data_IF_429837392827
#
_entry.id   IF_429837392827
#
_cell.length_a   1.000
_cell.length_b   1.000
_cell.length_c   1.000
_cell.angle_alpha   90.00
_cell.angle_beta   90.00
_cell.angle_gamma   90.00
#
_symmetry.space_group_name_H-M   'P 1'
#
loop_
_entity.id
_entity.type
_entity.pdbx_description
1 polymer ?
#
# COMPACT_ATOMS: atom_id res chain seq x y z
N UNK A 1 -6.54 -5.01 11.80
CA UNK A 1 -7.95 -4.70 11.36
C UNK A 1 -7.61 -3.21 10.40
N UNK A 2 -8.64 -3.02 9.24
CA UNK A 2 -8.67 -1.94 8.12
C UNK A 2 -9.91 -1.96 8.28
N UNK A 3 -9.96 -0.31 7.91
CA UNK A 3 -10.91 0.42 7.34
C UNK A 3 -11.81 -0.43 5.69
N UNK A 4 -12.94 -0.22 5.63
CA UNK A 4 -13.53 -0.70 4.64
C UNK A 4 -12.90 -0.08 3.28
N UNK A 5 -12.81 -0.18 2.19
CA UNK A 5 -12.51 0.64 1.01
C UNK A 5 -13.38 1.88 1.23
N UNK A 6 -14.45 1.59 1.56
CA UNK A 6 -15.71 2.93 1.73
C UNK A 6 -15.13 4.37 2.20
N UNK A 7 -14.72 3.41 3.59
CA UNK A 7 -14.37 4.34 4.67
C UNK A 7 -13.09 5.20 4.26
N UNK A 8 -12.14 4.27 3.71
CA UNK A 8 -10.61 4.38 3.19
C UNK A 8 -11.55 5.68 2.31
N UNK A 9 -12.08 5.71 0.95
CA UNK A 9 -12.32 6.82 0.20
C UNK A 9 -12.87 7.69 1.24
N UNK A 10 -14.07 7.91 1.57
CA UNK A 10 -14.18 8.78 2.19
C UNK A 10 -13.37 9.85 3.47
N UNK A 11 -12.06 8.96 3.63
CA UNK A 11 -11.47 9.68 4.52
C UNK A 11 -9.90 10.82 3.67
N UNK A 12 -9.99 10.11 2.52
CA UNK A 12 -9.22 10.81 1.21
C UNK A 12 -10.07 11.34 0.44
N UNK A 13 -11.37 11.51 0.33
CA UNK A 13 -12.26 12.75 0.11
C UNK A 13 -12.04 14.00 0.80
N UNK A 14 -12.46 13.61 2.27
CA UNK A 14 -12.12 14.36 3.25
C UNK A 14 -11.02 15.24 3.44
N UNK A 15 -9.89 14.84 3.35
CA UNK A 15 -8.84 15.19 3.47
C UNK A 15 -8.22 15.82 2.22
N UNK A 16 -8.69 15.45 1.06
CA UNK A 16 -7.66 16.18 -0.18
C UNK A 16 -8.84 17.27 -1.09
N UNK A 17 -9.98 16.66 -0.50
CA UNK A 17 -10.74 17.48 -1.75
C UNK A 17 -11.70 19.19 -0.83
N UNK A 18 -11.38 18.35 0.86
CA UNK A 18 -12.52 19.57 1.16
C UNK A 18 -11.13 19.89 2.07
N UNK A 19 -10.38 19.34 2.28
CA UNK A 19 -8.94 20.31 3.81
C UNK A 19 -7.78 20.32 2.66
N UNK A 20 -7.81 20.19 1.48
CA UNK A 20 -5.82 20.53 0.31
C UNK A 20 -5.48 19.89 0.96
N UNK A 21 -5.04 18.47 1.58
CA UNK A 21 -4.15 17.82 1.50
C UNK A 21 -3.75 16.98 0.64
N UNK A 22 -2.51 17.34 0.34
CA UNK A 22 -2.00 16.92 -0.46
C UNK A 22 -0.64 15.43 -0.57
N UNK A 23 -0.42 15.34 0.95
CA UNK A 23 0.31 14.18 1.09
C UNK A 23 -0.44 13.00 1.93
N UNK A 24 0.44 12.09 1.45
CA UNK A 24 -0.73 10.43 1.29
C UNK A 24 0.47 9.69 1.81
N UNK A 25 0.82 9.00 3.16
CA UNK A 25 1.79 7.92 3.60
C UNK A 25 1.01 6.72 3.67
N UNK A 26 2.00 5.89 3.02
CA UNK A 26 1.91 4.41 3.02
C UNK A 26 2.81 3.48 3.29
N UNK A 27 3.09 1.73 3.04
CA UNK A 27 3.39 1.15 3.17
C UNK A 27 3.27 -0.37 2.51
N UNK A 28 4.27 -1.01 2.15
CA UNK A 28 3.67 -2.57 1.61
C UNK A 28 3.16 -3.34 2.56
N UNK A 29 2.89 -3.08 3.86
CA UNK A 29 3.27 -4.10 4.25
C UNK A 29 1.64 -3.46 5.47
N UNK A 30 1.44 -2.52 4.87
CA UNK A 30 -0.19 -1.86 5.55
C UNK A 30 -1.24 -2.27 4.41
N UNK A 31 -2.52 -3.30 5.90
CA UNK A 31 -2.90 -2.32 7.08
C UNK A 31 -1.72 -2.41 8.90
N UNK A 32 -2.42 -2.58 9.52
CA UNK A 32 -1.77 -2.66 11.18
C UNK A 32 -2.84 -3.51 11.84
N UNK A 33 -2.94 -3.81 12.76
CA UNK A 33 -1.44 -4.35 13.16
C UNK A 33 -1.73 -5.91 12.30
N UNK A 34 -0.34 -6.17 12.10
CA UNK A 34 -0.42 -7.84 10.97
C UNK A 34 -0.24 -8.73 11.70
N UNK A 35 -0.84 -8.82 13.19
CA UNK A 35 -0.97 -9.99 13.68
C UNK A 35 -2.61 -9.90 13.56
N UNK A 36 -3.49 -9.57 12.92
CA UNK A 36 -4.79 -9.80 12.80
C UNK A 36 -4.80 -11.13 11.84
N UNK A 37 -6.05 -11.56 12.29
CA UNK A 37 -6.08 -12.94 11.19
C UNK A 37 -6.58 -12.84 9.90
N UNK A 38 -6.93 -11.47 9.93
CA UNK A 38 -8.06 -10.59 8.55
C UNK A 38 -6.71 -10.30 7.76
N UNK A 39 -5.34 -10.26 8.34
CA UNK A 39 -4.55 -8.93 7.61
C UNK A 39 -4.37 -9.43 6.42
N UNK A 40 -4.12 -8.89 5.66
CA UNK A 40 -3.71 -8.58 3.93
C UNK A 40 -2.46 -7.51 3.69
N UNK A 41 -1.28 -7.98 3.47
CA UNK A 41 -0.65 -6.63 3.17
C UNK A 41 -0.61 -6.11 1.93
N UNK A 42 -0.23 -4.92 1.22
CA UNK A 42 -0.69 -4.32 0.71
C UNK A 42 -2.51 -3.74 0.32
N UNK A 43 -2.97 -4.25 1.24
CA UNK A 43 -4.49 -3.83 1.47
C UNK A 43 -4.36 -2.17 1.17
N UNK A 44 -4.35 -1.27 2.60
CA UNK A 44 -4.06 0.04 2.33
C UNK A 44 -3.84 0.52 1.15
N UNK A 45 -2.45 0.33 0.02
CA UNK A 45 -2.14 0.87 -1.36
C UNK A 45 -3.39 0.24 -2.44
N UNK A 46 -3.79 -0.79 -2.03
CA UNK A 46 -5.08 -1.31 -3.12
C UNK A 46 -6.08 0.20 -3.01
N UNK A 47 -6.63 0.47 -1.50
CA UNK A 47 -7.43 1.03 -1.45
C UNK A 47 -7.47 2.76 -1.43
N UNK A 48 -6.15 2.40 -1.67
CA UNK A 48 -5.40 4.10 -2.37
C UNK A 48 -5.26 3.85 -3.66
N UNK A 49 -5.30 3.25 -4.35
CA UNK A 49 -5.03 2.85 -5.80
C UNK A 49 -6.61 2.93 -6.43
N UNK A 50 -7.79 2.01 -6.18
CA UNK A 50 -9.15 2.09 -6.49
C UNK A 50 -9.36 3.37 -6.41
N UNK A 51 -8.99 4.38 -5.33
CA UNK A 51 -9.76 5.57 -5.29
C UNK A 51 -8.85 6.89 -6.42
N UNK A 52 -7.32 6.46 -6.74
CA UNK A 52 -6.99 6.96 -7.48
C UNK A 52 -7.29 6.95 -9.07
N UNK A 53 -7.76 5.55 -9.20
CA UNK A 53 -8.29 4.98 -10.69
C UNK A 53 -10.14 6.19 -10.71
N UNK A 54 -10.47 5.91 -9.57
CA UNK A 54 -11.83 6.81 -9.72
C UNK A 54 -11.70 8.68 -9.97
N UNK A 55 -10.40 8.85 -9.33
CA UNK A 55 -10.31 10.86 -9.33
C UNK A 55 -8.47 10.41 -10.18
N UNK A 56 -8.18 10.71 -11.36
CA UNK A 56 -7.27 10.46 -12.27
C UNK A 56 -6.83 11.65 -12.44
N UNK A 57 -7.65 12.44 -12.22
CA UNK A 57 -6.93 14.00 -12.65
C UNK A 57 -6.63 14.79 -11.22
N UNK A 58 -6.59 13.77 -10.05
CA UNK A 58 -6.39 14.76 -9.07
C UNK A 58 -4.32 13.80 -8.98
N UNK A 59 -4.32 13.18 -9.42
CA UNK A 59 -2.57 12.37 -9.33
C UNK A 59 -1.28 13.50 -9.60
N UNK A 60 -1.52 14.40 -10.26
CA UNK A 60 -0.12 15.20 -10.67
C UNK A 60 -0.06 15.93 -9.40
N UNK A 61 -1.35 16.13 -8.49
CA UNK A 61 -1.63 17.42 -7.36
C UNK A 61 -0.49 16.51 -5.84
N UNK A 62 -0.85 15.09 -5.93
CA UNK A 62 -1.09 14.44 -4.82
C UNK A 62 0.64 14.08 -4.82
N UNK A 63 1.25 14.20 -3.95
CA UNK A 63 2.84 13.70 -3.16
C UNK A 63 2.01 12.34 -2.19
N UNK A 64 2.42 11.12 -2.78
CA UNK A 64 2.13 9.59 -2.46
C UNK A 64 3.76 8.83 -1.78
N UNK A 65 3.76 8.38 -0.63
CA UNK A 65 4.75 8.57 0.00
C UNK A 65 4.28 6.95 0.30
N UNK A 66 5.29 5.75 -0.18
CA UNK A 66 5.18 4.33 0.55
C UNK A 66 6.59 3.46 0.85
N UNK A 67 6.54 2.66 1.48
CA UNK A 67 7.85 2.12 2.32
C UNK A 67 8.37 1.02 1.79
N UNK A 68 9.12 0.34 1.73
CA UNK A 68 9.43 -1.07 1.79
C UNK A 68 9.96 -2.01 3.36
N UNK A 69 9.35 -2.77 2.91
CA UNK A 69 9.44 -3.72 4.67
C UNK A 69 11.05 -3.73 4.54
N UNK A 70 11.85 -3.40 6.07
CA UNK A 70 13.12 -4.20 6.82
C UNK A 70 12.92 -5.64 6.66
N UNK A 71 13.99 -6.37 7.55
CA UNK A 71 14.24 -7.09 7.52
C UNK A 71 12.80 -8.08 8.38
N UNK A 72 13.02 -9.07 7.96
CA UNK A 72 11.87 -10.38 8.81
C UNK A 72 12.06 -11.68 8.01
N UNK A 73 12.25 -12.65 8.79
CA UNK A 73 12.83 -13.32 8.21
C UNK A 73 11.85 -14.44 7.62
N UNK A 74 10.79 -14.38 7.89
CA UNK A 74 9.15 -14.81 6.78
C UNK A 74 8.29 -13.56 7.09
N UNK A 75 8.13 -13.50 5.88
CA UNK A 75 7.33 -12.08 5.65
C UNK A 75 6.13 -12.26 4.47
N UNK A 76 4.84 -12.49 5.07
CA UNK A 76 3.89 -12.77 4.19
C UNK A 76 3.68 -11.66 3.24
N UNK A 77 4.65 -9.98 3.29
CA UNK A 77 4.29 -8.93 2.70
C UNK A 77 5.22 -9.20 1.20
N UNK A 78 6.36 -10.15 1.40
CA UNK A 78 7.13 -10.43 0.46
C UNK A 78 6.65 -11.66 -0.51
N UNK A 79 5.74 -12.03 0.29
CA UNK A 79 4.80 -12.87 -1.08
C UNK A 79 3.84 -12.45 -1.67
N UNK A 80 3.50 -11.18 -0.86
CA UNK A 80 2.45 -10.29 -1.86
C UNK A 80 3.03 -9.57 -2.76
N UNK A 81 4.39 -9.21 -2.87
CA UNK A 81 4.82 -8.66 -3.79
C UNK A 81 4.48 -9.21 -5.22
N UNK A 82 3.87 -10.46 -5.10
CA UNK A 82 3.49 -11.07 -6.51
C UNK A 82 2.03 -10.92 -6.69
N UNK A 83 1.31 -11.37 -8.14
CA UNK A 83 -0.10 -11.79 -8.10
C UNK A 83 0.32 -13.34 -9.44
N UNK A 84 -0.25 -14.03 -8.52
CA UNK A 84 -1.10 -14.54 -7.14
C UNK A 84 0.03 -14.61 -6.14
N UNK A 85 0.22 -14.44 -4.95
CA UNK A 85 1.02 -14.38 -3.95
C UNK A 85 2.03 -15.84 -3.99
N UNK A 86 3.05 -15.49 -3.74
CA UNK A 86 4.00 -16.70 -3.51
C UNK A 86 4.10 -16.76 -2.23
N UNK A 87 5.05 -17.60 -1.88
CA UNK A 87 5.87 -18.03 -0.60
C UNK A 87 6.16 -17.05 0.14
N UNK A 88 5.70 -17.26 1.84
CA UNK A 88 6.76 -16.13 2.54
C UNK A 88 8.11 -16.46 2.32
N UNK A 89 8.79 -15.08 2.69
CA UNK A 89 10.08 -15.21 2.59
C UNK A 89 11.16 -14.29 3.05
N UNK A 90 12.26 -14.18 3.13
CA UNK A 90 12.78 -13.00 4.09
C UNK A 90 12.76 -11.55 3.16
N UNK A 91 12.50 -10.86 3.92
CA UNK A 91 12.22 -9.58 3.61
C UNK A 91 13.54 -8.92 4.11
N UNK A 92 14.16 -8.20 3.00
CA UNK A 92 15.12 -7.46 2.76
C UNK A 92 15.54 -6.10 2.22
N UNK A 93 16.69 -5.68 2.67
CA UNK A 93 17.32 -4.35 2.10
C UNK A 93 18.09 -4.84 1.12
N UNK A 94 18.10 -5.76 0.46
CA UNK A 94 18.76 -5.67 -1.16
C UNK A 94 18.05 -5.37 -2.37
N UNK A 95 18.81 -4.96 -3.51
CA UNK A 95 18.32 -4.29 -4.76
C UNK A 95 17.24 -5.24 -5.36
N UNK A 96 17.15 -6.32 -4.99
CA UNK A 96 16.40 -7.28 -5.88
C UNK A 96 15.00 -7.31 -5.07
N UNK A 97 15.46 -7.08 -3.98
CA UNK A 97 13.99 -7.17 -2.61
C UNK A 97 13.11 -5.66 -3.03
N UNK A 98 14.28 -4.41 -2.75
CA UNK A 98 13.63 -3.74 -3.17
C UNK A 98 12.65 -3.11 -4.07
N UNK A 99 13.24 -3.46 -5.63
CA UNK A 99 13.04 -3.51 -7.16
C UNK A 99 11.66 -3.94 -7.04
N UNK A 100 11.58 -5.47 -6.57
CA UNK A 100 10.29 -6.11 -6.10
C UNK A 100 8.83 -5.39 -5.74
N UNK A 101 9.68 -4.50 -4.54
CA UNK A 101 9.12 -3.51 -3.61
C UNK A 101 8.69 -2.71 -3.87
N UNK A 102 8.93 -2.24 -4.82
CA UNK A 102 8.60 -1.02 -5.49
C UNK A 102 7.72 -1.13 -6.71
N UNK A 103 7.96 -2.31 -7.27
CA UNK A 103 7.10 -2.88 -8.83
C UNK A 103 5.56 -3.00 -8.33
N UNK A 104 5.48 -4.04 -7.10
CA UNK A 104 4.05 -4.37 -6.17
C UNK A 104 3.79 -3.11 -5.84
N UNK A 105 4.16 -2.12 -5.29
CA UNK A 105 3.44 -0.93 -4.86
C UNK A 105 2.87 -0.19 -5.78
N UNK A 106 3.67 -0.13 -7.04
CA UNK A 106 3.08 0.59 -8.06
C UNK A 106 2.33 -0.07 -8.97
N UNK A 107 2.23 -1.14 -8.97
CA UNK A 107 1.05 -1.95 -9.42
C UNK A 107 -0.39 -1.49 -8.17
N UNK A 108 -0.44 -1.96 -6.93
CA UNK A 108 -1.27 -1.65 -5.94
C UNK A 108 -1.95 -0.50 -6.17
N UNK A 109 -1.11 1.18 -6.54
CA UNK A 109 -1.59 2.21 -6.63
C UNK A 109 -2.11 2.85 -7.74
N UNK A 110 -1.95 2.30 -8.60
CA UNK A 110 -2.41 2.12 -9.94
C UNK A 110 -1.57 3.38 -10.92
#
# INVERSE_FOLDING_TARGET
VQNTEEEAHAQLDYAIKERGVNFIDTAEMYPVPSTDPRWVPGTTEKYIGTWLAKNRDLRPELVIATKVSGFQAKSDTVANRTEPAGEPAPARLDRASILAACDASLRRLN
#
